data_IF_245726316595
#
_entry.id   IF_245726316595
#
_cell.length_a   1.000
_cell.length_b   1.000
_cell.length_c   1.000
_cell.angle_alpha   90.00
_cell.angle_beta   90.00
_cell.angle_gamma   90.00
#
_symmetry.space_group_name_H-M   'P 1'
#
loop_
_entity.id
_entity.type
_entity.pdbx_description
1 polymer ?
#
# COMPACT_ATOMS: atom_id res chain seq x y z
N UNK A 1 -19.77 -20.91 -10.74
CA UNK A 1 -20.53 -20.72 -9.52
C UNK A 1 -18.89 -20.25 -8.91
N UNK A 2 -18.39 -18.82 -9.19
CA UNK A 2 -17.23 -18.42 -8.54
C UNK A 2 -17.17 -17.38 -8.04
N UNK A 3 -18.28 -16.83 -7.35
CA UNK A 3 -18.40 -15.69 -6.56
C UNK A 3 -17.52 -15.15 -5.30
N UNK A 4 -17.67 -16.76 -4.25
CA UNK A 4 -17.66 -16.31 -3.11
C UNK A 4 -16.14 -16.41 -2.59
N UNK A 5 -15.41 -16.31 -3.48
CA UNK A 5 -13.91 -16.57 -3.11
C UNK A 5 -13.25 -14.87 -3.30
N UNK A 6 -13.72 -14.43 -4.40
CA UNK A 6 -13.41 -13.11 -4.98
C UNK A 6 -13.35 -12.01 -4.01
N UNK A 7 -15.42 -12.54 -3.39
CA UNK A 7 -16.17 -11.56 -2.00
C UNK A 7 -15.36 -11.36 -1.19
N UNK A 8 -14.67 -12.87 -1.18
CA UNK A 8 -13.72 -12.89 0.60
C UNK A 8 -12.13 -12.18 0.22
N UNK A 9 -11.91 -12.06 -0.74
CA UNK A 9 -10.89 -11.24 -0.71
C UNK A 9 -10.65 -9.69 -0.89
N UNK A 10 -12.21 -9.52 -1.48
CA UNK A 10 -12.13 -7.94 -1.30
C UNK A 10 -12.71 -7.31 0.28
N UNK A 11 -13.54 -8.58 1.12
CA UNK A 11 -14.12 -7.57 2.24
C UNK A 11 -12.56 -7.75 3.44
N UNK A 12 -11.89 -8.87 2.79
CA UNK A 12 -10.00 -9.02 3.72
C UNK A 12 -9.00 -7.87 3.33
N UNK A 13 -9.27 -7.67 1.83
CA UNK A 13 -8.54 -6.44 1.13
C UNK A 13 -8.86 -4.98 1.86
N UNK A 14 -10.24 -5.08 2.30
CA UNK A 14 -10.72 -3.41 2.62
C UNK A 14 -10.65 -3.70 4.25
N UNK A 15 -10.20 -4.87 4.97
CA UNK A 15 -10.07 -4.88 6.72
C UNK A 15 -8.81 -4.32 6.71
N UNK A 16 -7.52 -5.01 5.84
CA UNK A 16 -6.49 -4.84 5.96
C UNK A 16 -6.18 -3.27 5.89
N UNK A 17 -6.63 -2.90 4.79
CA UNK A 17 -6.40 -1.33 4.36
C UNK A 17 -7.05 -0.23 5.78
N UNK A 18 -8.35 -0.60 6.13
CA UNK A 18 -8.87 -0.29 7.54
C UNK A 18 -7.79 -0.63 8.68
N UNK A 19 -7.35 -1.51 9.04
CA UNK A 19 -6.12 -1.65 10.05
C UNK A 19 -4.88 -0.78 9.67
N UNK A 20 -4.43 -0.63 8.64
CA UNK A 20 -3.35 0.32 8.40
C UNK A 20 -3.60 1.68 8.27
N UNK A 21 -4.72 2.48 7.81
CA UNK A 21 -5.12 3.68 8.22
C UNK A 21 -5.21 4.06 9.55
N UNK A 22 -5.69 2.88 10.41
CA UNK A 22 -6.05 3.40 11.64
C UNK A 22 -4.24 3.12 12.52
N UNK A 23 -3.25 2.38 12.36
CA UNK A 23 -2.24 2.54 12.36
C UNK A 23 -1.48 3.81 12.16
N UNK A 24 -1.62 4.37 10.79
CA UNK A 24 -1.01 5.26 10.04
C UNK A 24 -1.44 6.94 11.48
N UNK A 25 -2.62 6.39 11.81
CA UNK A 25 -3.01 7.50 12.66
C UNK A 25 -3.10 7.05 14.29
N UNK A 26 -2.21 6.36 14.47
CA UNK A 26 -1.61 5.65 16.01
C UNK A 26 -0.44 6.42 15.65
N UNK A 27 0.45 6.31 15.08
CA UNK A 27 1.63 6.23 14.35
C UNK A 27 2.01 8.03 14.51
N UNK A 28 0.48 8.59 13.43
CA UNK A 28 0.91 10.23 13.52
C UNK A 28 0.72 10.76 15.55
N UNK A 29 -0.25 10.04 15.54
CA UNK A 29 -0.51 10.64 17.20
C UNK A 29 0.82 10.54 17.87
N UNK A 30 1.41 9.17 17.89
CA UNK A 30 2.62 8.90 18.96
C UNK A 30 3.63 10.09 18.56
N UNK A 31 3.52 10.39 17.26
CA UNK A 31 4.73 11.15 16.90
C UNK A 31 4.42 12.44 17.70
N UNK A 32 3.28 13.11 17.66
CA UNK A 32 2.93 14.21 17.61
C UNK A 32 2.70 14.60 19.22
N UNK A 33 2.71 13.48 19.95
CA UNK A 33 2.62 13.28 21.20
C UNK A 33 4.25 12.92 21.76
N UNK A 34 4.98 12.56 20.99
CA UNK A 34 6.67 13.00 21.30
C UNK A 34 7.49 14.39 21.33
N UNK A 35 6.44 15.13 20.20
CA UNK A 35 6.40 16.59 19.66
C UNK A 35 6.33 16.98 21.16
N UNK A 36 4.80 16.84 21.67
CA UNK A 36 4.64 17.70 22.90
C UNK A 36 5.56 17.50 23.68
N UNK A 37 5.79 16.36 24.43
CA UNK A 37 6.56 16.04 25.42
C UNK A 37 7.77 16.88 25.31
N UNK A 38 8.82 17.06 24.31
CA UNK A 38 9.41 17.66 23.80
C UNK A 38 9.72 19.39 23.57
N UNK A 39 8.37 19.86 24.10
CA UNK A 39 7.87 21.47 23.93
C UNK A 39 7.94 21.73 22.43
N UNK A 40 7.80 20.93 21.73
CA UNK A 40 8.01 21.97 19.86
C UNK A 40 6.94 22.97 20.04
N UNK A 41 7.22 23.72 19.74
CA UNK A 41 6.29 24.88 18.83
C UNK A 41 5.60 24.95 17.54
N UNK A 42 4.77 23.29 17.76
CA UNK A 42 4.05 23.60 16.31
C UNK A 42 2.43 23.68 16.90
N UNK A 43 2.26 24.44 15.44
CA UNK A 43 0.77 25.09 15.23
C UNK A 43 -0.36 24.15 15.78
N UNK A 44 -0.49 23.59 17.05
CA UNK A 44 -1.35 22.92 17.32
C UNK A 44 -2.87 22.76 16.65
N UNK A 45 -3.65 23.55 16.45
CA UNK A 45 -4.59 24.47 15.85
C UNK A 45 -4.63 23.26 14.31
N UNK A 46 -3.89 23.73 13.48
CA UNK A 46 -3.40 23.17 12.37
C UNK A 46 -3.21 21.59 12.41
N UNK A 47 -2.30 21.26 13.15
CA UNK A 47 -2.14 20.06 13.22
C UNK A 47 -3.63 19.43 13.58
N UNK A 48 -4.17 19.74 14.84
CA UNK A 48 -5.38 19.33 15.10
C UNK A 48 -6.45 18.84 14.38
N UNK A 49 -6.71 19.91 13.27
CA UNK A 49 -7.30 20.01 12.05
C UNK A 49 -6.80 19.05 11.75
N UNK A 50 -5.42 18.86 10.64
CA UNK A 50 -5.38 17.32 10.07
C UNK A 50 -5.74 16.20 10.90
N UNK A 51 -5.18 15.82 11.63
CA UNK A 51 -5.87 15.04 12.84
C UNK A 51 -7.18 14.64 12.48
N UNK A 52 -8.17 15.86 12.87
CA UNK A 52 -9.88 15.51 12.76
C UNK A 52 -10.06 15.34 11.05
N UNK A 53 -9.40 15.76 10.13
CA UNK A 53 -9.52 15.31 8.42
C UNK A 53 -9.34 14.08 8.24
N UNK A 54 -8.21 13.32 8.81
CA UNK A 54 -7.52 11.85 9.15
C UNK A 54 -8.74 10.85 9.62
N UNK A 55 -9.36 11.86 10.88
CA UNK A 55 -10.07 10.77 11.43
C UNK A 55 -11.28 11.02 11.00
N UNK A 56 -11.92 11.89 10.38
CA UNK A 56 -13.33 11.53 9.28
C UNK A 56 -13.28 11.09 8.11
N UNK A 57 -12.32 11.26 7.51
CA UNK A 57 -12.28 10.27 6.34
C UNK A 57 -11.99 9.03 6.98
N UNK A 58 -11.22 8.61 7.98
CA UNK A 58 -11.37 6.55 8.44
C UNK A 58 -12.71 6.50 9.20
N UNK A 59 -13.61 7.25 9.27
CA UNK A 59 -15.09 7.33 9.86
C UNK A 59 -15.92 7.15 8.74
N UNK A 60 -15.79 8.24 7.39
CA UNK A 60 -16.37 8.19 6.75
C UNK A 60 -16.51 7.12 5.96
N UNK A 61 -15.66 6.59 5.44
CA UNK A 61 -15.64 6.14 4.11
C UNK A 61 -15.57 5.23 4.16
N UNK A 62 -15.81 3.78 5.18
CA UNK A 62 -16.44 2.79 5.68
C UNK A 62 -17.72 3.11 5.21
N UNK A 63 -18.79 4.24 5.28
CA UNK A 63 -19.91 4.70 5.12
C UNK A 63 -20.31 4.64 4.03
N UNK A 64 -19.85 5.06 3.28
CA UNK A 64 -19.48 5.25 1.60
C UNK A 64 -20.40 4.30 0.53
N UNK A 65 -20.28 2.58 1.04
CA UNK A 65 -20.43 1.86 0.37
C UNK A 65 -22.07 1.37 1.15
N UNK A 66 -22.53 1.83 1.87
CA UNK A 66 -23.75 1.92 2.41
C UNK A 66 -24.85 2.54 2.03
N UNK A 67 -24.33 4.13 1.15
CA UNK A 67 -24.50 5.22 0.54
C UNK A 67 -24.43 4.59 -1.10
N UNK A 68 -24.43 3.78 -1.01
CA UNK A 68 -24.37 2.81 -2.69
C UNK A 68 -23.45 2.81 -3.28
N UNK A 69 -22.17 3.82 -2.72
CA UNK A 69 -20.97 3.09 -3.62
C UNK A 69 -20.38 2.33 -4.02
N UNK A 70 -19.86 1.72 -5.15
CA UNK A 70 -19.56 0.62 -5.15
C UNK A 70 -17.73 0.30 -4.36
N UNK A 71 -17.77 -0.73 -3.23
CA UNK A 71 -16.12 -0.92 -2.28
C UNK A 71 -15.22 -0.66 -3.08
N UNK A 72 -15.25 -0.89 -4.98
CA UNK A 72 -13.92 -0.70 -5.18
C UNK A 72 -13.44 0.90 -5.51
N UNK A 73 -14.59 1.86 -5.66
CA UNK A 73 -14.30 3.25 -6.09
C UNK A 73 -14.00 4.14 -4.73
N UNK A 74 -15.34 3.63 -3.27
CA UNK A 74 -14.83 3.79 -2.08
C UNK A 74 -13.45 3.47 -1.64
N UNK A 75 -12.83 2.37 -1.90
CA UNK A 75 -11.02 2.59 -1.90
C UNK A 75 -10.51 3.07 -1.99
N UNK A 76 -10.49 3.40 -3.92
CA UNK A 76 -9.56 4.76 -4.16
C UNK A 76 -9.58 5.94 -3.80
N UNK A 77 -10.96 6.35 -3.43
CA UNK A 77 -11.31 7.61 -3.21
C UNK A 77 -10.48 7.47 -1.87
N UNK A 78 -10.77 6.46 -0.81
CA UNK A 78 -9.56 6.78 0.43
C UNK A 78 -8.33 6.93 0.38
N UNK A 79 -7.68 6.13 -0.80
CA UNK A 79 -5.98 6.14 -0.94
C UNK A 79 -6.18 7.18 -1.39
N UNK A 80 -6.44 8.09 -1.94
CA UNK A 80 -6.57 9.34 -2.68
C UNK A 80 -6.97 10.51 -1.26
N UNK A 81 -7.75 10.43 -0.42
CA UNK A 81 -7.92 10.93 0.68
C UNK A 81 -6.35 10.94 2.06
N UNK A 82 -6.25 9.68 1.71
CA UNK A 82 -5.03 9.59 2.88
C UNK A 82 -3.65 10.17 2.06
N UNK A 83 -3.62 10.57 1.00
CA UNK A 83 -3.12 11.20 -0.02
C UNK A 83 -2.87 12.76 0.92
N UNK A 84 -3.81 13.25 0.25
CA UNK A 84 -4.53 14.53 0.85
C UNK A 84 -4.36 15.01 2.24
N UNK A 85 -4.65 14.07 3.14
CA UNK A 85 -4.38 14.40 4.80
C UNK A 85 -3.24 14.03 5.18
N UNK A 86 -2.45 13.17 4.36
CA UNK A 86 -0.94 13.23 4.62
C UNK A 86 -0.42 13.98 4.33
N UNK A 87 -0.70 14.61 3.34
CA UNK A 87 -0.07 16.18 2.62
C UNK A 87 0.07 17.03 3.89
N UNK A 88 -1.65 17.36 4.16
CA UNK A 88 -1.89 18.75 4.92
C UNK A 88 -1.07 18.41 5.96
N UNK A 89 -1.35 16.94 6.93
CA UNK A 89 -0.49 16.72 8.27
C UNK A 89 1.01 17.39 8.02
N UNK A 90 1.52 17.03 7.34
CA UNK A 90 3.00 17.05 6.58
C UNK A 90 3.45 18.95 6.46
N UNK A 91 2.42 19.08 5.82
CA UNK A 91 2.53 20.71 5.52
C UNK A 91 2.57 21.39 7.33
N UNK A 92 1.80 21.01 7.58
CA UNK A 92 1.46 21.99 8.99
C UNK A 92 2.28 21.04 10.10
N UNK A 93 3.30 19.87 10.07
CA UNK A 93 4.26 19.67 11.11
C UNK A 93 5.78 19.69 10.89
N UNK A 94 6.44 20.51 10.11
CA UNK A 94 7.01 20.37 9.56
C UNK A 94 8.04 20.21 8.09
N UNK A 95 6.77 19.59 7.61
CA UNK A 95 7.00 19.42 5.82
C UNK A 95 7.75 17.90 5.12
N UNK A 96 8.95 18.46 4.10
CA UNK A 96 9.46 17.10 3.28
C UNK A 96 10.06 16.65 4.07
N UNK A 97 11.24 17.04 5.34
CA UNK A 97 11.99 16.79 6.32
C UNK A 97 11.25 16.12 7.87
N UNK A 98 9.78 15.80 7.53
CA UNK A 98 9.58 14.99 8.52
C UNK A 98 9.21 13.72 8.59
N UNK A 99 9.71 13.08 10.05
CA UNK A 99 9.81 11.53 9.20
C UNK A 99 8.34 10.96 9.04
N UNK A 100 7.41 11.46 8.97
CA UNK A 100 6.15 10.95 8.64
C UNK A 100 6.12 11.24 7.30
N UNK A 101 7.06 11.84 6.29
CA UNK A 101 6.61 11.80 4.90
C UNK A 101 6.94 10.06 4.50
N UNK A 102 7.23 9.60 5.40
CA UNK A 102 7.44 7.90 4.50
C UNK A 102 5.90 7.59 4.52
N UNK A 103 4.77 8.07 5.44
CA UNK A 103 3.71 7.34 5.06
C UNK A 103 2.84 7.88 3.96
N UNK A 104 3.56 8.07 3.10
CA UNK A 104 3.09 8.45 1.99
C UNK A 104 2.79 6.82 1.20
N UNK A 105 3.94 6.10 1.56
CA UNK A 105 4.00 4.96 1.07
C UNK A 105 3.18 3.81 1.11
N UNK A 106 2.52 3.50 2.10
CA UNK A 106 1.54 2.57 2.23
C UNK A 106 0.25 2.64 1.90
N UNK A 107 0.00 3.84 1.19
CA UNK A 107 -1.21 4.39 0.36
C UNK A 107 -1.09 3.83 -1.26
N UNK A 108 0.21 4.16 -1.69
CA UNK A 108 0.73 3.77 -2.71
C UNK A 108 1.17 2.48 -3.08
N UNK A 109 1.37 1.64 -1.84
CA UNK A 109 1.73 -0.15 -1.76
C UNK A 109 0.25 -0.47 -2.12
N UNK A 110 -0.85 0.00 -1.18
CA UNK A 110 -2.12 -0.40 -1.01
C UNK A 110 -2.85 -0.41 -2.48
N UNK A 111 -2.97 0.56 -3.00
CA UNK A 111 -2.92 0.93 -4.39
C UNK A 111 -2.32 0.06 -5.81
N UNK A 112 -1.58 -0.24 -5.00
CA UNK A 112 -0.52 -1.39 -6.10
C UNK A 112 -0.89 -2.55 -6.42
N UNK A 113 -1.60 -2.98 -4.45
CA UNK A 113 -2.00 -4.28 -4.15
C UNK A 113 -3.60 -4.56 -4.96
N UNK A 114 -4.35 -3.48 -4.60
CA UNK A 114 -5.76 -3.36 -4.58
C UNK A 114 -6.63 -2.55 -5.48
N UNK A 115 -5.56 -2.64 -6.15
CA UNK A 115 -6.34 -1.47 -8.12
C UNK A 115 -5.14 -1.82 -8.85
N UNK A 116 -5.92 -1.58 -10.32
CA UNK A 116 -5.66 -1.77 -11.37
C UNK A 116 -3.74 -0.78 -11.80
N UNK A 117 -2.94 -1.36 -11.79
CA UNK A 117 -1.75 -0.56 -11.76
C UNK A 117 -1.44 1.00 -12.16
N UNK A 118 -2.54 1.11 -13.37
CA UNK A 118 -2.67 2.75 -13.73
C UNK A 118 -2.83 3.57 -12.44
N UNK A 119 -3.80 3.02 -11.71
CA UNK A 119 -4.11 4.33 -10.51
C UNK A 119 -2.72 3.75 -9.63
N UNK A 120 -2.01 2.92 -9.39
CA UNK A 120 -0.97 2.71 -8.21
C UNK A 120 0.27 3.94 -8.74
N UNK A 121 0.63 4.08 -10.36
CA UNK A 121 1.65 4.72 -10.72
C UNK A 121 0.83 6.09 -10.46
N UNK A 122 -1.08 6.76 -11.03
CA UNK A 122 -1.45 7.92 -10.57
C UNK A 122 -1.39 8.64 -9.38
N UNK A 123 -1.28 7.17 -8.45
CA UNK A 123 -1.16 7.72 -6.78
C UNK A 123 0.37 8.12 -6.29
N UNK A 124 0.89 7.36 -6.75
CA UNK A 124 2.72 7.45 -6.81
C UNK A 124 3.20 9.00 -7.26
N UNK A 125 2.17 8.95 -8.76
CA UNK A 125 2.74 10.41 -9.12
C UNK A 125 2.12 12.04 -8.18
N UNK A 126 1.01 11.64 -7.89
CA UNK A 126 0.28 12.32 -6.91
C UNK A 126 0.85 12.69 -5.78
N UNK A 127 1.60 11.70 -5.06
CA UNK A 127 2.63 11.51 -3.67
C UNK A 127 3.53 12.23 -3.99
N UNK A 128 4.23 12.20 -5.30
CA UNK A 128 6.05 12.86 -5.90
C UNK A 128 5.96 14.31 -6.21
N UNK A 129 4.15 14.45 -6.75
CA UNK A 129 4.23 15.93 -6.93
C UNK A 129 3.43 16.58 -5.08
N UNK A 130 2.78 15.89 -4.38
CA UNK A 130 2.53 16.46 -3.12
C UNK A 130 3.81 16.53 -1.99
N UNK A 131 5.01 15.55 -1.79
CA UNK A 131 6.27 15.81 -1.62
C UNK A 131 7.17 17.03 -2.51
N UNK A 132 7.16 16.96 -3.54
CA UNK A 132 7.41 18.13 -4.21
C UNK A 132 6.92 19.65 -3.69
N UNK A 133 5.57 19.55 -4.05
CA UNK A 133 4.46 20.54 -3.70
C UNK A 133 5.16 21.23 -2.11
N UNK A 134 5.30 20.31 -1.21
CA UNK A 134 5.37 20.37 0.17
C UNK A 134 7.17 20.89 0.01
N UNK A 135 8.07 20.59 -0.30
CA UNK A 135 9.71 21.50 -0.49
C UNK A 135 9.72 22.92 -0.72
N UNK A 136 8.54 23.20 -2.06
CA UNK A 136 8.01 24.66 -2.18
C UNK A 136 7.69 25.04 -1.36
N UNK A 137 6.66 24.81 -0.49
CA UNK A 137 5.34 25.57 0.20
C UNK A 137 5.44 24.64 1.32
N UNK A 138 6.80 25.26 2.34
CA UNK A 138 6.52 24.72 3.67
C UNK A 138 6.40 26.04 4.67
N UNK A 139 5.63 25.97 5.41
CA UNK A 139 5.63 27.17 6.66
C UNK A 139 6.98 27.27 7.63
N UNK A 140 8.10 28.35 6.90
CA UNK A 140 9.17 28.24 8.08
C UNK A 140 8.92 28.15 9.25
N UNK A 141 9.40 26.52 9.80
CA UNK A 141 9.35 26.56 11.15
C UNK A 141 9.96 27.87 12.18
N UNK A 142 9.26 27.92 13.34
CA UNK A 142 9.67 29.05 14.22
C UNK A 142 10.42 28.15 15.02
N UNK A 143 11.58 27.97 14.42
CA UNK A 143 12.93 28.15 15.77
C UNK A 143 13.25 28.94 15.85
N UNK A 144 12.70 29.66 17.39
CA UNK A 144 13.18 30.95 17.69
C UNK A 144 14.55 30.08 18.57
N UNK A 145 15.14 30.62 17.58
CA UNK A 145 17.29 30.51 18.11
C UNK A 145 17.70 29.63 17.09
N UNK A 146 18.69 30.58 15.93
CA UNK A 146 20.06 30.42 15.63
C UNK A 146 20.99 29.47 16.04
N UNK A 147 20.89 28.16 16.25
CA UNK A 147 21.27 26.91 16.63
C UNK A 147 21.61 26.30 15.01
N UNK A 148 22.15 26.33 14.21
CA UNK A 148 22.64 24.77 13.38
C UNK A 148 22.81 23.67 13.71
N UNK A 149 23.16 23.26 14.65
CA UNK A 149 23.20 22.17 15.32
C UNK A 149 22.39 21.46 15.30
N UNK A 150 20.75 22.28 15.96
CA UNK A 150 19.39 21.94 16.37
C UNK A 150 18.84 21.51 15.09
N UNK A 151 18.89 22.41 13.50
CA UNK A 151 18.29 21.44 12.67
C UNK A 151 18.91 20.79 11.68
N UNK A 152 20.36 20.60 11.79
CA UNK A 152 21.15 20.06 11.38
C UNK A 152 21.25 18.34 12.29
N UNK A 153 20.98 18.46 13.47
CA UNK A 153 20.57 17.28 13.91
C UNK A 153 19.07 16.61 13.57
N UNK A 154 17.87 17.25 13.44
CA UNK A 154 16.69 17.28 13.01
C UNK A 154 17.08 17.02 11.29
N UNK A 155 17.75 16.95 10.48
CA UNK A 155 18.40 16.82 9.03
C UNK A 155 18.57 15.66 9.08
N UNK A 156 19.57 15.31 10.19
CA UNK A 156 20.11 13.84 10.15
C UNK A 156 19.43 12.96 10.93
N UNK A 157 18.32 13.31 11.49
CA UNK A 157 17.25 11.90 12.33
C UNK A 157 16.01 11.45 11.17
N UNK A 158 15.75 13.05 10.16
CA UNK A 158 15.20 12.91 9.13
C UNK A 158 15.45 12.08 7.97
N UNK A 159 16.46 11.98 8.03
CA UNK A 159 17.22 11.43 6.95
C UNK A 159 17.36 9.94 6.77
N UNK A 160 17.75 9.55 8.50
CA UNK A 160 18.31 8.29 8.63
C UNK A 160 16.64 7.34 8.75
N UNK A 161 15.44 7.81 9.51
CA UNK A 161 14.26 7.43 9.53
C UNK A 161 13.70 7.36 8.50
N UNK A 162 13.95 7.77 7.21
CA UNK A 162 13.24 8.53 5.86
C UNK A 162 14.44 6.98 4.98
N UNK A 163 15.34 6.68 5.46
CA UNK A 163 15.94 5.88 4.71
C UNK A 163 15.47 4.77 5.03
N UNK A 164 15.80 4.18 6.65
CA UNK A 164 15.19 3.22 7.25
C UNK A 164 13.80 2.81 6.57
N UNK A 165 13.29 3.83 6.67
CA UNK A 165 11.47 2.84 6.15
C UNK A 165 11.45 2.97 5.14
N UNK A 166 12.40 3.67 3.96
CA UNK A 166 12.34 3.73 2.67
C UNK A 166 13.16 2.52 2.34
N UNK A 167 13.91 1.59 3.42
CA UNK A 167 14.32 0.57 2.88
C UNK A 167 13.62 -0.88 2.89
N UNK A 168 12.64 -0.32 4.22
CA UNK A 168 11.99 -1.73 4.81
C UNK A 168 10.49 -1.66 4.01
N UNK A 169 10.35 -0.70 3.38
CA UNK A 169 9.20 -0.62 2.11
C UNK A 169 9.75 -1.13 1.31
N UNK A 170 10.87 -0.89 0.51
CA UNK A 170 11.30 -1.48 -0.75
C UNK A 170 11.55 -3.21 -0.58
N UNK A 171 12.23 -3.41 0.39
CA UNK A 171 12.66 -4.94 0.96
C UNK A 171 10.95 -5.52 1.23
N UNK A 172 10.10 -5.04 1.85
CA UNK A 172 8.84 -5.60 1.87
C UNK A 172 7.85 -5.60 0.30
N UNK A 173 8.34 -4.62 -0.13
CA UNK A 173 7.63 -5.05 -1.89
C UNK A 173 8.34 -5.92 -2.45
N UNK A 174 9.72 -6.01 -2.30
CA UNK A 174 10.77 -6.70 -3.53
C UNK A 174 10.35 -8.62 -2.54
N UNK A 175 9.99 -8.38 -1.39
CA UNK A 175 10.01 -10.12 -1.22
C UNK A 175 8.45 -10.42 -1.30
N UNK A 176 7.47 -9.73 -1.39
CA UNK A 176 5.94 -9.47 -1.84
C UNK A 176 5.77 -9.73 -3.31
N UNK A 177 6.84 -8.88 -4.45
CA UNK A 177 6.66 -9.34 -5.64
C UNK A 177 7.78 -10.74 -5.89
N UNK A 178 8.26 -10.92 -5.08
CA UNK A 178 9.70 -12.03 -5.24
C UNK A 178 8.40 -13.21 -4.76
N UNK A 179 7.79 -13.02 -3.75
CA UNK A 179 6.82 -14.19 -3.29
C UNK A 179 5.53 -14.57 -4.02
N UNK A 180 4.93 -13.43 -5.40
CA UNK A 180 3.98 -13.51 -6.21
C UNK A 180 4.66 -14.26 -7.26
N UNK A 181 6.36 -13.76 -8.18
CA UNK A 181 6.41 -14.37 -9.07
C UNK A 181 6.61 -16.02 -8.71
N UNK A 182 7.23 -16.56 -7.16
CA UNK A 182 7.11 -17.75 -7.28
C UNK A 182 6.29 -18.49 -7.29
N UNK A 183 4.96 -18.03 -6.87
CA UNK A 183 3.85 -19.07 -6.67
C UNK A 183 3.26 -18.65 -8.22
N UNK A 184 3.48 -18.09 -9.33
CA UNK A 184 2.90 -17.90 -10.73
C UNK A 184 3.70 -19.04 -11.15
N UNK A 185 5.28 -18.90 -10.73
CA UNK A 185 6.15 -19.93 -11.58
C UNK A 185 6.01 -21.39 -11.03
N UNK A 186 5.40 -21.76 -9.85
CA UNK A 186 4.92 -23.19 -9.34
C UNK A 186 3.67 -23.64 -9.93
N UNK A 187 2.36 -22.78 -10.13
CA UNK A 187 1.72 -23.12 -11.13
C UNK A 187 1.77 -23.37 -12.59
N UNK A 188 2.54 -22.78 -13.12
CA UNK A 188 2.88 -22.93 -14.81
C UNK A 188 3.95 -24.39 -14.54
N UNK A 189 4.64 -24.63 -13.47
CA UNK A 189 5.79 -25.90 -13.71
C UNK A 189 4.61 -27.16 -13.07
N UNK A 190 3.81 -26.78 -12.58
CA UNK A 190 2.38 -28.10 -12.13
C UNK A 190 1.48 -28.19 -13.41
N UNK A 191 1.48 -27.03 -13.95
CA UNK A 191 0.06 -27.03 -15.12
C UNK A 191 1.38 -28.00 -16.46
N UNK A 192 2.47 -27.64 -16.95
CA UNK A 192 3.27 -28.29 -17.27
C UNK A 192 3.67 -29.56 -17.48
N UNK A 193 4.16 -30.14 -15.64
CA UNK A 193 3.66 -31.90 -15.38
C UNK A 193 2.68 -32.21 -16.02
N UNK A 194 1.28 -31.90 -15.56
CA UNK A 194 0.00 -32.61 -15.96
C UNK A 194 0.11 -32.88 -17.37
N UNK A 195 0.19 -31.73 -18.23
CA UNK A 195 0.59 -31.89 -19.21
C UNK A 195 1.39 -32.97 -20.36
N UNK A 196 2.13 -33.00 -19.74
CA UNK A 196 3.50 -34.09 -19.62
C UNK A 196 2.98 -35.48 -19.25
N UNK A 197 2.57 -35.81 -17.95
CA UNK A 197 1.45 -37.03 -17.57
C UNK A 197 0.66 -37.40 -18.73
N UNK A 198 0.01 -36.28 -18.94
CA UNK A 198 -1.76 -36.52 -19.96
C UNK A 198 -0.96 -36.99 -21.19
N UNK A 199 0.27 -36.47 -22.04
CA UNK A 199 1.09 -37.13 -22.92
C UNK A 199 1.38 -38.72 -23.04
N UNK A 200 2.19 -38.98 -22.21
CA UNK A 200 2.70 -40.35 -21.45
C UNK A 200 1.21 -41.56 -21.49
N UNK A 201 0.37 -41.21 -20.66
CA UNK A 201 -1.06 -42.05 -20.90
C UNK A 201 -1.69 -41.93 -22.07
N UNK A 202 -1.61 -41.15 -22.65
CA UNK A 202 -2.41 -41.36 -24.18
C UNK A 202 -1.26 -42.47 -25.06
N UNK A 203 -0.08 -41.83 -24.99
CA UNK A 203 0.89 -42.55 -25.91
C UNK A 203 0.93 -44.04 -25.32
N UNK A 204 0.66 -44.55 -24.15
CA UNK A 204 0.69 -45.84 -23.59
C UNK A 204 -0.89 -46.52 -23.88
N UNK A 205 -1.89 -45.86 -23.79
CA UNK A 205 -2.83 -46.05 -24.51
C UNK A 205 -3.46 -46.31 -25.30
N UNK A 206 -2.57 -45.74 -26.14
CA UNK A 206 -2.15 -46.03 -28.01
C UNK A 206 -1.56 -47.46 -28.56
N UNK A 207 -0.80 -47.80 -27.91
CA UNK A 207 -0.20 -49.45 -27.66
C UNK A 207 -1.01 -50.25 -27.27
N UNK A 208 -1.92 -49.74 -26.19
CA UNK A 208 -2.74 -51.11 -25.34
C UNK A 208 -4.07 -51.59 -25.92
N UNK A 209 -4.46 -50.46 -27.14
CA UNK A 209 -5.12 -50.45 -27.83
C UNK A 209 -5.14 -51.20 -29.30
N UNK A 210 -4.38 -52.48 -29.04
CA UNK A 210 -3.65 -53.21 -30.03
C UNK A 210 -4.76 -53.37 -31.25
N UNK A 211 -4.39 -53.82 -32.55
CA UNK A 211 -5.43 -54.24 -33.68
C UNK A 211 -6.41 -54.80 -33.36
N UNK A 212 -7.68 -54.99 -33.60
CA UNK A 212 -9.09 -55.59 -34.02
C UNK A 212 -8.41 -57.02 -34.34
N UNK A 213 -8.41 -57.98 -33.30
CA UNK A 213 -8.64 -59.38 -33.78
C UNK A 213 -9.86 -59.64 -35.08
N UNK A 214 -8.86 -59.78 -36.26
CA UNK A 214 -10.44 -60.05 -37.65
C UNK A 214 -10.60 -61.36 -36.98
N UNK A 215 -11.74 -62.31 -36.74
CA UNK A 215 -12.04 -63.51 -36.31
C UNK A 215 -12.58 -63.91 -38.31
N UNK A 216 -12.24 -64.59 -38.75
CA UNK A 216 -11.97 -65.23 -40.22
C UNK A 216 -13.68 -66.14 -40.20
N UNK A 217 -14.72 -65.38 -40.56
CA UNK A 217 -15.96 -66.17 -40.81
C UNK A 217 -15.78 -67.33 -41.43
N UNK A 218 -15.72 -68.43 -41.49
CA UNK A 218 -16.66 -69.85 -42.10
C UNK A 218 -17.76 -69.46 -42.10
#
# INVERSE_FOLDING_TARGET
MFAPALAADASQAGARVRRLRWLMLWLAMAALAGCALERVALPWLLVGQALATLAAVNLLLPRLPAWGLPAKQALRLGLLADVLVLTELLAFSGGAANPLASLYLPPVLFAALLSPGWFAWLLAALSVAAYRLLFEWHMDWPLDGGNAAYAFNLHLSGMWISFALSALLIAGFVSWLARQLRHQGDALAQARETQLRDEQLLAVGMQAAGPPIRCPRR
#
